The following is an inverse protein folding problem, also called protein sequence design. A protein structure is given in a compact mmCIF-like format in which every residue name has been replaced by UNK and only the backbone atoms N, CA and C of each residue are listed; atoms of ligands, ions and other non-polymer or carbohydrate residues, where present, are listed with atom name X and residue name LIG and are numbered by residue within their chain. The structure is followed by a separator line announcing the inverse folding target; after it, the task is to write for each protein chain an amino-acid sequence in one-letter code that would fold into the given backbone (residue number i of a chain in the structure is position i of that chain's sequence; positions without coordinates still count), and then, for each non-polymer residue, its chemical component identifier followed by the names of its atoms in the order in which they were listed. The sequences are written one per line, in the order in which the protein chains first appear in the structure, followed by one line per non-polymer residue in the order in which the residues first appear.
data_IF_136560434728
#
_entry.id   IF_136560434728
#
_cell.length_a   1.000
_cell.length_b   1.000
_cell.length_c   1.000
_cell.angle_alpha   90.00
_cell.angle_beta   90.00
_cell.angle_gamma   90.00
#
_symmetry.space_group_name_H-M   'P 1'
#
loop_
_entity.id
_entity.type
_entity.pdbx_description
1 polymer ?
#
# COMPACT_ATOMS: atom_id res chain seq x y z
N UNK A 1 20.05 24.19 8.20
CA UNK A 1 18.63 23.28 7.67
C UNK A 1 18.57 22.75 6.28
N UNK A 2 19.18 22.69 5.52
CA UNK A 2 19.15 22.41 4.14
C UNK A 2 19.69 20.75 4.07
N UNK A 3 20.61 20.65 5.11
CA UNK A 3 21.56 19.26 5.17
C UNK A 3 20.32 18.04 6.12
N UNK A 4 19.88 18.44 6.87
CA UNK A 4 18.78 17.44 7.36
C UNK A 4 18.02 16.99 6.89
N UNK A 5 17.02 17.70 6.04
CA UNK A 5 15.91 17.55 5.59
C UNK A 5 16.52 16.82 4.19
N UNK A 6 17.61 16.76 3.65
CA UNK A 6 18.14 15.65 3.05
C UNK A 6 18.65 14.05 3.41
N UNK A 7 18.45 13.95 4.30
CA UNK A 7 18.99 13.33 5.21
C UNK A 7 18.09 12.51 5.57
N UNK A 8 16.77 13.27 6.33
CA UNK A 8 15.23 12.81 6.30
C UNK A 8 14.64 11.90 5.20
N UNK A 9 14.93 12.26 3.77
CA UNK A 9 14.58 11.56 2.91
C UNK A 9 14.60 9.96 3.00
N UNK A 10 15.93 9.60 3.05
CA UNK A 10 16.39 8.04 3.25
C UNK A 10 15.76 7.15 4.68
N UNK A 11 15.36 7.68 5.69
CA UNK A 11 14.58 7.11 6.81
C UNK A 11 12.93 7.20 6.84
N UNK A 12 12.43 8.02 5.55
CA UNK A 12 10.98 7.44 4.99
C UNK A 12 11.09 6.75 4.09
N UNK A 13 12.02 6.27 3.27
CA UNK A 13 11.69 5.34 2.25
C UNK A 13 11.93 3.90 3.53
N UNK A 14 13.28 4.07 4.20
CA UNK A 14 13.22 2.87 5.14
C UNK A 14 12.06 2.41 6.40
N UNK A 15 11.55 3.16 6.76
CA UNK A 15 10.12 3.32 7.20
C UNK A 15 9.24 2.74 6.32
N UNK A 16 8.75 2.67 5.01
CA UNK A 16 7.97 2.43 4.12
C UNK A 16 8.18 1.29 3.90
N UNK A 17 9.39 0.64 3.47
CA UNK A 17 10.57 -0.65 2.97
C UNK A 17 9.54 -1.74 4.43
N UNK A 18 10.24 -1.32 5.78
CA UNK A 18 10.54 -2.03 7.37
C UNK A 18 9.04 -2.15 7.37
N UNK A 19 8.10 -1.31 7.39
CA UNK A 19 6.49 -1.77 7.46
C UNK A 19 6.19 -3.02 6.17
N UNK A 20 6.80 -2.53 5.11
CA UNK A 20 6.28 -3.36 3.85
C UNK A 20 6.88 -4.90 4.54
N UNK A 21 7.86 -4.91 5.02
CA UNK A 21 8.61 -5.90 5.25
C UNK A 21 7.91 -6.93 6.51
N UNK A 22 7.43 -6.31 7.52
CA UNK A 22 6.39 -6.95 8.58
C UNK A 22 5.44 -6.74 8.29
N UNK A 23 4.69 -6.49 7.28
CA UNK A 23 3.05 -6.58 6.67
C UNK A 23 3.44 -8.05 5.86
N UNK A 24 4.33 -8.46 5.18
CA UNK A 24 4.66 -9.58 4.43
C UNK A 24 4.65 -10.82 4.93
N UNK A 25 5.27 -10.33 6.66
CA UNK A 25 6.21 -11.44 7.57
C UNK A 25 4.63 -11.68 8.19
N UNK A 26 3.57 -10.86 8.53
CA UNK A 26 2.21 -11.31 9.43
C UNK A 26 1.35 -11.58 8.64
N UNK A 27 1.38 -11.80 7.25
CA UNK A 27 1.05 -12.11 6.61
C UNK A 27 1.25 -14.25 5.95
N UNK A 28 2.32 -14.39 5.80
CA UNK A 28 3.34 -15.09 5.54
C UNK A 28 2.67 -16.49 6.96
N UNK A 29 2.64 -15.75 7.70
CA UNK A 29 2.41 -16.35 9.14
C UNK A 29 1.02 -16.58 9.16
N UNK A 30 0.28 -15.77 8.68
CA UNK A 30 -0.93 -16.01 8.79
C UNK A 30 -1.56 -17.30 7.77
N UNK A 31 -1.16 -16.83 7.00
CA UNK A 31 -1.45 -18.12 5.76
C UNK A 31 -0.81 -19.54 6.11
N UNK A 32 0.01 -19.51 7.00
CA UNK A 32 0.43 -21.37 7.40
C UNK A 32 0.06 -21.50 8.10
N UNK A 33 -0.85 -20.73 9.26
CA UNK A 33 -1.42 -20.90 10.22
C UNK A 33 -2.63 -21.88 9.63
N UNK A 34 -3.56 -20.69 8.94
CA UNK A 34 -5.08 -20.91 8.05
C UNK A 34 -4.52 -22.23 7.10
N UNK A 35 -3.60 -22.88 6.71
CA UNK A 35 -3.39 -24.19 6.45
C UNK A 35 -3.74 -25.27 7.01
N UNK A 36 -3.36 -25.14 8.69
CA UNK A 36 -3.42 -25.94 9.80
C UNK A 36 -4.29 -26.03 10.03
N UNK A 37 -4.89 -25.17 10.85
CA UNK A 37 -5.44 -25.03 12.02
C UNK A 37 -7.10 -25.61 11.23
N UNK A 38 -7.78 -26.23 11.82
CA UNK A 38 -8.94 -26.82 11.19
C UNK A 38 -10.57 -26.20 11.97
N UNK A 39 -11.02 -25.32 11.73
CA UNK A 39 -12.69 -25.20 11.91
C UNK A 39 -13.78 -25.69 10.80
N UNK A 40 -14.81 -25.73 11.91
CA UNK A 40 -16.17 -26.47 11.22
C UNK A 40 -15.84 -27.84 10.25
N UNK A 41 -14.69 -28.83 10.27
CA UNK A 41 -14.82 -29.66 9.94
C UNK A 41 -13.74 -29.48 8.76
N UNK A 42 -13.02 -28.43 8.34
CA UNK A 42 -12.10 -28.24 7.45
C UNK A 42 -10.98 -27.38 7.58
N UNK A 43 -9.70 -27.20 6.58
CA UNK A 43 -8.61 -26.62 6.97
C UNK A 43 -9.45 -24.90 6.96
N UNK A 44 -9.16 -23.86 8.09
CA UNK A 44 -9.41 -22.52 8.05
C UNK A 44 -8.82 -21.66 6.72
N UNK A 45 -7.99 -22.26 5.60
CA UNK A 45 -7.36 -21.69 4.35
C UNK A 45 -8.68 -22.32 3.35
N UNK A 46 -9.69 -23.62 3.77
CA UNK A 46 -10.30 -23.79 2.75
C UNK A 46 -11.66 -22.91 2.94
N UNK A 47 -12.03 -22.72 4.15
CA UNK A 47 -13.18 -21.75 4.45
C UNK A 47 -13.03 -20.39 3.49
N UNK A 48 -14.40 -20.38 2.73
CA UNK A 48 -14.26 -18.65 1.44
C UNK A 48 -14.31 -17.96 2.16
N UNK A 49 -14.78 -17.46 3.32
CA UNK A 49 -15.01 -16.15 3.92
C UNK A 49 -13.40 -15.81 4.53
N UNK A 50 -12.38 -16.76 5.08
CA UNK A 50 -10.70 -16.55 5.37
C UNK A 50 -9.92 -16.33 4.12
N UNK A 51 -10.31 -17.29 3.10
CA UNK A 51 -9.75 -17.07 1.50
C UNK A 51 -9.82 -15.36 1.18
N UNK A 52 -11.31 -14.96 1.48
CA UNK A 52 -11.37 -13.48 1.11
C UNK A 52 -10.04 -12.60 1.93
N UNK A 53 -10.00 -12.81 3.01
CA UNK A 53 -10.05 -12.23 4.17
C UNK A 53 -7.71 -11.94 3.86
N UNK A 54 -7.35 -13.56 3.80
CA UNK A 54 -6.47 -13.54 3.55
C UNK A 54 -5.79 -12.89 2.02
N UNK A 55 -7.04 -13.17 0.88
CA UNK A 55 -6.04 -12.86 -0.31
C UNK A 55 -6.52 -11.06 -0.62
N UNK A 56 -7.22 -10.52 0.10
CA UNK A 56 -7.42 -9.07 0.39
C UNK A 56 -6.27 -8.54 1.38
N UNK A 57 -5.76 -8.95 2.45
CA UNK A 57 -4.58 -8.57 2.58
C UNK A 57 -3.24 -9.02 2.08
N UNK A 58 -3.31 -10.36 0.89
CA UNK A 58 -2.39 -10.11 0.16
C UNK A 58 -2.11 -9.18 -1.34
N UNK A 59 -3.29 -8.62 -1.51
CA UNK A 59 -3.71 -7.75 -2.45
C UNK A 59 -2.58 -6.62 -1.81
N UNK A 60 -3.14 -5.92 -0.63
CA UNK A 60 -2.26 -5.15 0.03
C UNK A 60 -0.81 -5.24 -0.02
N UNK A 61 -0.76 -6.13 0.42
CA UNK A 61 1.51 -6.50 0.61
C UNK A 61 1.46 -6.33 -0.96
N UNK A 62 0.80 -6.96 -1.95
CA UNK A 62 1.63 -6.73 -3.40
C UNK A 62 1.50 -5.49 -3.65
N UNK A 63 0.18 -4.83 -3.57
CA UNK A 63 0.69 -3.31 -4.08
C UNK A 63 1.17 -2.39 -2.37
N UNK A 64 1.75 -2.66 -1.64
CA UNK A 64 3.28 -2.07 -0.53
C UNK A 64 4.62 -2.11 -1.66
N UNK A 65 4.64 -3.84 -1.68
CA UNK A 65 6.16 -4.29 -2.37
C UNK A 65 5.61 -4.17 -3.60
N UNK A 66 5.30 -3.54 -4.54
CA UNK A 66 5.26 -2.91 -5.48
C UNK A 66 5.30 -1.45 -5.91
N UNK A 67 5.13 -0.69 -4.95
CA UNK A 67 4.97 0.70 -4.51
C UNK A 67 6.78 0.64 -4.14
N UNK A 68 7.04 0.34 -2.47
CA UNK A 68 8.02 0.12 -2.13
C UNK A 68 9.68 0.13 -2.81
N UNK A 69 9.59 -1.06 -3.93
CA UNK A 69 10.60 -1.32 -4.39
C UNK A 69 10.50 -0.09 -5.90
N UNK A 70 9.41 0.48 -6.32
CA UNK A 70 9.67 1.26 -6.88
C UNK A 70 9.73 2.60 -6.76
N UNK A 71 9.65 3.15 -5.67
CA UNK A 71 10.23 4.03 -4.50
C UNK A 71 11.60 3.92 -4.30
N UNK A 72 11.94 2.88 -3.45
CA UNK A 72 13.88 2.82 -4.08
C UNK A 72 14.31 2.64 -5.09
N UNK A 73 14.14 2.62 -6.75
CA UNK A 73 14.53 2.94 -7.89
C UNK A 73 14.74 4.58 -8.40
N UNK A 74 13.98 5.10 -7.27
CA UNK A 74 13.91 6.43 -7.20
C UNK A 74 15.12 6.71 -6.79
N UNK A 75 15.77 6.50 -5.71
CA UNK A 75 16.71 6.98 -5.17
C UNK A 75 18.09 6.21 -5.72
N UNK A 76 18.06 5.07 -6.25
CA UNK A 76 18.90 4.87 -7.13
C UNK A 76 18.97 5.47 -8.41
N UNK A 77 18.17 6.32 -8.84
CA UNK A 77 18.64 7.23 -9.91
C UNK A 77 18.69 8.61 -9.54
N UNK A 78 20.10 8.93 -9.07
CA UNK A 78 19.79 10.57 -8.26
C UNK A 78 20.24 11.70 -9.36
N UNK A 79 20.67 11.14 -10.64
CA UNK A 79 20.93 11.90 -11.66
C UNK A 79 20.00 12.25 -12.99
N UNK A 80 18.79 11.64 -12.29
CA UNK A 80 17.54 11.52 -13.17
C UNK A 80 16.14 12.74 -13.03
N UNK A 81 16.35 13.65 -13.32
CA UNK A 81 15.35 14.84 -12.59
C UNK A 81 13.69 14.79 -12.76
N UNK A 82 13.37 13.77 -13.57
CA UNK A 82 11.74 13.16 -13.19
C UNK A 82 12.03 11.96 -12.20
N UNK A 83 13.07 11.39 -12.27
CA UNK A 83 13.29 10.68 -10.82
C UNK A 83 13.14 11.19 -9.51
N UNK A 84 13.92 12.41 -9.77
CA UNK A 84 14.21 13.41 -8.10
C UNK A 84 12.79 13.60 -7.85
N UNK A 85 11.56 14.20 -9.11
CA UNK A 85 10.63 15.02 -9.09
C UNK A 85 9.68 13.71 -8.16
N UNK A 86 9.96 12.47 -8.35
CA UNK A 86 9.01 11.41 -8.12
C UNK A 86 8.82 10.97 -6.52
N UNK A 87 10.70 11.07 -6.39
CA UNK A 87 11.18 10.68 -4.97
C UNK A 87 10.82 11.91 -4.30
N UNK A 88 11.00 12.93 -4.34
CA UNK A 88 10.11 14.36 -3.58
C UNK A 88 8.87 13.72 -3.46
N UNK A 89 8.36 13.58 -4.14
CA UNK A 89 6.63 13.24 -4.43
C UNK A 89 6.08 12.18 -3.45
N UNK A 90 6.60 10.99 -4.02
CA UNK A 90 6.25 9.81 -3.40
C UNK A 90 6.73 9.16 -2.30
N UNK A 91 7.99 9.56 -1.86
CA UNK A 91 8.26 9.24 -0.63
C UNK A 91 7.65 9.62 0.51
N UNK A 92 7.26 10.72 0.95
CA UNK A 92 6.13 11.29 2.08
C UNK A 92 4.89 10.53 1.65
N UNK A 93 4.63 10.43 0.61
CA UNK A 93 3.25 9.66 0.32
C UNK A 93 2.94 8.19 0.73
N UNK A 94 3.83 7.36 0.31
CA UNK A 94 4.69 6.02 0.53
C UNK A 94 4.42 5.21 1.92
N UNK A 95 5.24 6.79 2.71
CA UNK A 95 5.53 6.41 4.00
C UNK A 95 3.74 6.64 4.63
N UNK A 96 3.51 7.54 4.30
CA UNK A 96 2.28 7.88 4.82
C UNK A 96 0.90 6.86 4.82
N UNK A 97 1.22 6.18 3.20
CA UNK A 97 0.19 5.17 3.49
C UNK A 97 0.32 3.99 3.93
N UNK A 98 1.22 3.75 3.11
CA UNK A 98 2.21 1.69 3.60
C UNK A 98 2.46 1.77 5.11
N UNK A 99 2.98 2.95 6.28
CA UNK A 99 3.02 2.74 7.66
C UNK A 99 1.58 3.31 8.46
N UNK A 100 0.59 3.33 7.47
CA UNK A 100 -0.77 3.60 7.62
C UNK A 100 -1.40 2.00 8.13
N UNK A 101 -1.76 1.77 6.54
CA UNK A 101 -2.45 0.67 6.56
C UNK A 101 -1.57 -0.43 7.12
N UNK A 102 -0.12 -0.53 7.76
CA UNK A 102 0.48 -1.87 8.29
C UNK A 102 -0.08 -2.50 9.74
N UNK A 103 -0.33 -1.43 10.63
CA UNK A 103 -1.53 -2.15 12.04
C UNK A 103 -2.60 -2.11 11.91
N UNK A 104 -3.33 -2.15 10.73
CA UNK A 104 -4.60 -2.43 10.51
C UNK A 104 -4.31 -4.15 9.86
N UNK A 105 -3.20 -4.32 8.90
CA UNK A 105 -2.90 -5.20 8.44
C UNK A 105 -2.63 -6.57 9.64
N UNK A 106 -1.59 -6.12 10.24
CA UNK A 106 -0.96 -6.19 11.44
C UNK A 106 -2.28 -7.05 12.60
N UNK A 107 -2.93 -6.43 12.75
CA UNK A 107 -4.02 -6.59 13.66
C UNK A 107 -4.66 -7.93 12.90
N UNK A 108 -5.47 -7.50 11.89
CA UNK A 108 -6.12 -9.08 10.99
C UNK A 108 -5.14 -10.58 10.93
N UNK A 109 -4.03 -9.65 10.74
CA UNK A 109 -3.00 -11.23 10.78
C UNK A 109 -2.92 -11.57 11.94
N UNK A 110 -3.22 -10.95 13.41
CA UNK A 110 -3.15 -11.30 14.61
C UNK A 110 -4.38 -12.03 15.02
N UNK A 111 -5.55 -11.52 14.70
CA UNK A 111 -6.65 -12.22 14.40
C UNK A 111 -7.07 -13.62 14.16
N UNK A 112 -6.19 -13.54 12.47
CA UNK A 112 -6.33 -15.07 12.04
C UNK A 112 -6.04 -16.29 13.11
N UNK A 113 -4.68 -16.06 13.86
CA UNK A 113 -4.45 -16.84 14.69
C UNK A 113 -5.31 -17.12 16.10
N UNK A 114 -6.15 -16.08 16.01
CA UNK A 114 -6.62 -16.06 16.91
C UNK A 114 -6.28 -15.90 18.46
N UNK A 115 -6.55 -16.35 19.82
CA UNK A 115 -5.83 -16.01 20.92
C UNK A 115 -4.31 -16.42 20.90
N UNK A 116 -3.94 -17.29 20.28
CA UNK A 116 -2.18 -17.05 20.24
C UNK A 116 -1.35 -16.18 19.48
N UNK A 117 -2.23 -15.61 18.89
CA UNK A 117 -1.59 -14.39 18.03
C UNK A 117 -1.74 -13.25 19.22
N UNK A 118 -2.59 -13.12 20.38
CA UNK A 118 -2.54 -12.01 21.26
C UNK A 118 -1.57 -12.30 22.14
N UNK A 119 -0.54 -13.51 22.23
CA UNK A 119 -0.04 -13.83 23.30
C UNK A 119 1.62 -13.20 22.95
N UNK A 120 2.24 -12.33 23.79
CA UNK A 120 3.83 -11.96 23.55
C UNK A 120 5.03 -13.36 23.33
N UNK A 121 4.46 -14.64 23.27
CA UNK A 121 4.96 -15.66 22.86
C UNK A 121 4.92 -15.91 21.64
N UNK A 122 4.41 -15.15 20.86
CA UNK A 122 3.95 -15.39 19.31
C UNK A 122 4.52 -13.72 18.67
N UNK A 123 4.90 -14.14 17.62
CA UNK A 123 5.30 -12.56 16.80
C UNK A 123 4.14 -11.95 16.01
N UNK A 124 3.73 -12.62 16.24
CA UNK A 124 2.19 -11.36 15.38
C UNK A 124 2.15 -10.30 16.89
N UNK A 125 1.66 -10.85 18.00
CA UNK A 125 2.49 -9.33 19.16
C UNK A 125 3.18 -8.67 19.28
N UNK A 126 3.77 -8.81 18.53
CA UNK A 126 5.45 -7.74 19.02
C UNK A 126 5.33 -7.30 16.57
N UNK A 127 4.86 -7.76 16.16
CA UNK A 127 4.63 -7.40 15.11
C UNK A 127 3.54 -6.29 14.88
N UNK A 128 2.46 -6.62 15.92
CA UNK A 128 1.70 -5.62 15.48
C UNK A 128 2.27 -4.22 16.60
N UNK A 129 2.98 -4.42 17.75
CA UNK A 129 3.33 -3.49 18.56
C UNK A 129 4.24 -2.78 17.58
N UNK A 130 5.05 -3.24 16.88
CA UNK A 130 5.76 -2.61 16.20
C UNK A 130 5.23 -1.35 14.71
N UNK A 131 4.26 -1.31 14.31
CA UNK A 131 3.75 -1.15 12.79
C UNK A 131 3.17 0.70 13.63
N UNK A 132 3.27 0.77 14.66
CA UNK A 132 2.89 2.59 14.59
C UNK A 132 4.15 2.99 14.83
N UNK A 133 5.22 2.29 15.03
CA UNK A 133 6.37 2.89 14.92
C UNK A 133 7.10 3.75 13.87
N UNK A 134 6.37 3.57 12.58
CA UNK A 134 7.28 3.32 11.17
C UNK A 134 6.11 4.43 10.60
N UNK A 135 4.78 4.47 11.42
CA UNK A 135 3.85 5.83 11.22
C UNK A 135 3.69 7.28 11.84
N UNK A 136 4.70 6.77 12.81
CA UNK A 136 4.94 7.96 14.51
C UNK A 136 6.55 8.74 13.77
N UNK A 137 7.65 7.95 13.76
CA UNK A 137 8.92 8.64 13.62
C UNK A 137 9.03 9.08 12.58
N UNK A 138 9.75 9.70 12.33
CA UNK A 138 10.40 11.07 11.18
C UNK A 138 9.25 11.50 10.13
N UNK A 139 8.07 11.92 10.86
CA UNK A 139 7.22 12.88 10.77
C UNK A 139 5.83 12.10 10.59
N UNK A 140 4.90 11.79 11.85
CA UNK A 140 3.94 11.87 11.92
C UNK A 140 2.50 11.54 10.27
N UNK A 141 1.50 11.11 10.10
CA UNK A 141 0.72 11.27 8.81
C UNK A 141 0.40 12.52 8.45
N UNK A 142 0.06 13.41 9.21
CA UNK A 142 -0.38 14.61 9.06
C UNK A 142 1.01 15.49 8.01
N UNK A 143 2.05 15.21 8.57
CA UNK A 143 3.43 16.17 8.35
C UNK A 143 3.34 15.48 6.91
N UNK A 144 3.79 13.94 6.56
CA UNK A 144 3.67 13.44 5.47
C UNK A 144 2.70 13.94 4.34
N UNK A 145 1.86 14.37 4.21
CA UNK A 145 0.53 14.71 3.59
C UNK A 145 0.73 16.10 3.13
N UNK A 146 1.09 16.88 4.00
CA UNK A 146 1.39 18.07 4.34
C UNK A 146 2.41 18.32 3.34
N UNK A 147 3.74 17.77 3.33
CA UNK A 147 4.76 17.72 2.52
C UNK A 147 4.88 17.37 1.36
N UNK A 148 3.70 16.63 1.12
CA UNK A 148 3.11 16.13 -0.86
C UNK A 148 2.42 17.78 -0.96
N UNK A 149 1.56 18.01 -0.16
CA UNK A 149 0.94 18.91 -0.76
C UNK A 149 2.23 20.44 -0.81
N UNK A 150 3.07 20.88 -0.38
CA UNK A 150 4.70 21.06 -0.18
C UNK A 150 4.87 20.81 -1.73
N UNK A 151 5.26 19.41 -2.30
CA UNK A 151 6.11 18.97 -3.08
C UNK A 151 5.13 19.71 -4.40
N UNK A 152 3.98 19.15 -4.31
CA UNK A 152 3.39 20.21 -5.59
C UNK A 152 3.18 21.56 -5.59
N UNK A 153 3.06 22.07 -4.49
CA UNK A 153 3.34 23.61 -4.67
C UNK A 153 4.96 24.23 -5.31
N UNK A 154 5.61 23.76 -4.35
CA UNK A 154 6.75 23.85 -5.10
C UNK A 154 7.22 23.88 -6.59
N UNK A 155 6.73 22.77 -6.90
CA UNK A 155 7.33 22.39 -8.19
C UNK A 155 5.85 21.56 -9.16
N UNK A 156 5.54 22.48 -9.94
CA UNK A 156 4.50 22.41 -10.28
C UNK A 156 4.53 20.78 -11.43
N UNK A 157 5.80 21.01 -11.82
CA UNK A 157 6.51 19.78 -12.93
C UNK A 157 6.43 18.13 -11.91
N UNK A 158 6.16 18.53 -10.49
CA UNK A 158 6.13 17.08 -9.97
C UNK A 158 4.86 16.21 -10.55
N UNK A 159 3.76 17.77 -10.96
CA UNK A 159 2.69 16.79 -11.43
C UNK A 159 2.58 16.00 -12.81
N UNK A 160 3.28 16.95 -13.51
CA UNK A 160 3.79 16.20 -14.99
C UNK A 160 4.34 15.01 -14.76
N UNK A 161 5.95 15.12 -13.95
CA UNK A 161 6.31 13.73 -13.39
C UNK A 161 5.41 12.30 -13.16
N UNK A 162 4.33 12.47 -12.55
CA UNK A 162 3.47 11.89 -11.99
C UNK A 162 2.75 11.32 -12.89
N UNK A 163 2.10 12.23 -14.04
CA UNK A 163 1.33 11.92 -15.16
C UNK A 163 2.42 10.94 -16.18
N UNK A 164 2.90 10.98 -16.01
CA UNK A 164 4.00 10.28 -16.85
C UNK A 164 4.38 8.84 -16.42
N UNK A 165 4.66 8.79 -14.72
CA UNK A 165 4.37 7.54 -14.14
C UNK A 165 3.51 6.86 -14.55
N UNK A 166 2.02 7.99 -14.19
CA UNK A 166 1.12 7.07 -14.39
C UNK A 166 0.55 6.77 -16.20
N UNK A 167 0.96 7.29 -16.80
CA UNK A 167 0.88 6.93 -18.36
C UNK A 167 0.77 5.76 -19.21
N UNK A 168 1.65 4.55 -18.71
CA UNK A 168 1.81 3.34 -19.55
C UNK A 168 0.61 2.55 -19.06
N UNK A 169 -0.22 2.92 -17.53
CA UNK A 169 -1.33 2.06 -17.29
C UNK A 169 -2.48 2.62 -17.69
N UNK A 170 -2.55 3.89 -18.74
CA UNK A 170 -3.62 4.40 -19.27
C UNK A 170 -4.29 3.33 -20.11
N UNK A 171 -5.93 3.31 -20.17
CA UNK A 171 -6.09 2.52 -20.99
C UNK A 171 -6.58 1.12 -21.03
N UNK A 172 -5.68 0.67 -19.86
CA UNK A 172 -6.18 -0.93 -19.45
C UNK A 172 -7.04 -1.31 -18.52
N UNK A 173 -7.09 -0.30 -17.71
CA UNK A 173 -8.38 -0.59 -16.47
C UNK A 173 -9.18 0.42 -16.45
N UNK A 174 -10.83 0.67 -16.98
CA UNK A 174 -11.80 1.76 -16.64
C UNK A 174 -11.59 2.53 -15.04
N UNK A 175 -11.53 1.23 -13.88
CA UNK A 175 -11.77 1.92 -12.46
C UNK A 175 -10.25 2.82 -12.54
N UNK A 176 -8.61 2.33 -13.09
CA UNK A 176 -7.76 2.94 -12.77
C UNK A 176 -7.91 4.60 -13.82
N UNK A 177 -8.35 4.24 -14.64
CA UNK A 177 -8.69 5.68 -15.77
C UNK A 177 -9.46 6.71 -15.10
N UNK A 178 -10.48 6.24 -14.27
CA UNK A 178 -11.75 7.10 -13.53
C UNK A 178 -10.89 7.20 -12.54
N UNK A 179 -10.30 7.11 -11.68
CA UNK A 179 -9.41 7.37 -10.76
C UNK A 179 -7.95 8.77 -10.81
N UNK A 180 -7.42 7.89 -12.26
CA UNK A 180 -6.51 9.07 -12.23
C UNK A 180 -7.29 10.20 -12.77
N UNK A 181 -8.26 10.20 -13.86
CA UNK A 181 -8.84 11.73 -14.37
C UNK A 181 -9.56 12.32 -12.82
N UNK A 182 -9.78 11.51 -11.85
CA UNK A 182 -10.46 12.37 -10.82
C UNK A 182 -9.32 13.14 -9.87
N UNK A 183 -8.03 12.48 -9.74
CA UNK A 183 -6.77 12.97 -9.13
C UNK A 183 -6.29 13.97 -9.60
N UNK A 184 -6.20 14.15 -11.31
CA UNK A 184 -5.23 15.37 -12.13
C UNK A 184 -6.64 16.50 -12.00
N UNK A 185 -7.77 16.30 -11.90
CA UNK A 185 -9.21 17.35 -11.53
C UNK A 185 -8.99 17.64 -10.25
N UNK A 186 -8.26 17.26 -9.17
CA UNK A 186 -8.24 17.41 -7.75
C UNK A 186 -6.93 18.49 -7.95
N UNK A 187 -5.90 17.43 -8.56
CA UNK A 187 -4.33 18.25 -8.67
C UNK A 187 -4.35 19.63 -8.86
N UNK A 188 -5.35 20.02 -10.02
CA UNK A 188 -5.54 21.32 -10.60
C UNK A 188 -6.39 22.08 -9.88
N UNK A 189 -7.04 21.83 -9.22
CA UNK A 189 -7.60 23.03 -8.04
C UNK A 189 -6.88 23.83 -7.08
N UNK A 190 -6.93 25.57 -7.34
CA UNK A 190 -6.38 25.68 -6.81
C UNK A 190 -6.45 26.02 -5.18
N UNK A 191 -7.26 25.54 -5.26
CA UNK A 191 -7.86 25.59 -3.15
C UNK A 191 -7.98 23.78 -3.36
N UNK A 192 -6.55 23.12 -2.95
CA UNK A 192 -6.49 21.53 -2.83
C UNK A 192 -6.48 22.20 -1.31
N UNK A 193 -7.57 22.15 -0.16
CA UNK A 193 -7.71 22.19 1.26
C UNK A 193 -6.24 21.42 1.44
N UNK A 194 -5.67 22.01 2.39
CA UNK A 194 -5.13 21.07 3.56
C UNK A 194 -5.80 20.22 4.40
N UNK A 195 -7.25 20.25 4.43
CA UNK A 195 -7.97 19.26 5.35
C UNK A 195 -8.07 18.41 3.91
N UNK A 196 -8.23 18.36 2.66
CA UNK A 196 -7.93 17.06 1.92
C UNK A 196 -6.70 16.53 1.68
N UNK A 197 -5.81 17.09 2.48
CA UNK A 197 -4.16 16.46 1.91
C UNK A 197 -3.78 15.06 2.30
N UNK A 198 -4.57 14.27 3.34
CA UNK A 198 -4.71 13.07 3.08
C UNK A 198 -5.27 12.48 2.34
N UNK A 199 -6.19 13.03 1.96
CA UNK A 199 -7.33 12.05 0.69
C UNK A 199 -6.37 12.13 -0.84
N UNK A 200 -5.97 13.18 -1.11
CA UNK A 200 -4.91 13.58 -1.90
C UNK A 200 -3.90 12.76 -2.33
N UNK A 201 -3.46 12.93 -0.76
CA UNK A 201 -1.95 11.60 -0.69
C UNK A 201 -2.02 10.23 -0.63
N UNK A 202 -3.57 9.83 -0.37
CA UNK A 202 -3.86 8.28 -0.99
C UNK A 202 -4.33 8.20 -2.26
N UNK A 203 -5.31 9.46 -2.68
CA UNK A 203 -5.17 8.54 -4.04
C UNK A 203 -4.02 9.11 -4.84
N UNK A 204 -2.78 9.73 -5.05
CA UNK A 204 -1.72 9.78 -5.35
C UNK A 204 -1.02 8.13 -5.26
N UNK A 205 -1.07 7.76 -4.22
CA UNK A 205 -0.55 6.47 -3.44
C UNK A 205 -1.40 5.16 -4.51
N UNK A 206 -2.37 5.51 -3.95
CA UNK A 206 -3.58 4.18 -5.11
C UNK A 206 -3.21 4.42 -6.88
N UNK A 207 -3.18 5.45 -6.97
CA UNK A 207 -2.80 5.57 -8.67
C UNK A 207 -1.60 4.98 -8.99
N UNK A 208 -0.24 5.08 -8.01
CA UNK A 208 0.71 4.59 -8.52
C UNK A 208 0.55 3.35 -8.08
N UNK A 209 0.27 2.24 -7.18
CA UNK A 209 0.16 1.12 -7.16
C UNK A 209 -0.69 0.53 -7.91
N UNK A 210 -2.10 0.92 -8.32
CA UNK A 210 -2.44 0.24 -9.35
C UNK A 210 -1.82 0.33 -10.80
N UNK A 211 -0.92 1.19 -11.16
CA UNK A 211 -0.24 1.84 -12.12
C UNK A 211 0.83 0.63 -12.67
N UNK A 212 1.35 0.26 -11.15
CA UNK A 212 2.33 -0.66 -11.52
C UNK A 212 1.65 -1.91 -11.36
N UNK A 213 1.05 -2.30 -10.41
CA UNK A 213 0.63 -3.73 -10.25
C UNK A 213 -0.13 -3.73 -12.01
N UNK A 214 -1.08 -3.20 -12.83
CA UNK A 214 -1.47 -3.05 -14.33
C UNK A 214 0.21 -3.14 -15.13
N UNK A 215 0.98 -2.58 -15.24
CA UNK A 215 2.46 -2.46 -15.50
C UNK A 215 2.79 -3.99 -15.32
N UNK A 216 2.96 -4.16 -13.99
CA UNK A 216 4.02 -5.58 -13.97
C UNK A 216 3.40 -6.35 -13.16
N UNK A 217 2.45 -6.59 -12.57
CA UNK A 217 1.77 -7.85 -11.64
C UNK A 217 0.34 -8.71 -12.72
N UNK A 218 0.43 -9.85 -12.04
CA UNK A 218 -0.45 -10.44 -12.61
C UNK A 218 -2.15 -9.48 -13.08
N UNK A 219 -2.57 -10.07 -14.10
CA UNK A 219 -3.73 -9.32 -14.54
C UNK A 219 -4.70 -9.13 -13.39
N UNK A 220 -5.00 -10.80 -12.82
CA UNK A 220 -5.97 -11.06 -11.93
C UNK A 220 -5.68 -10.15 -10.64
N UNK A 221 -4.53 -9.69 -10.14
CA UNK A 221 -4.28 -9.11 -9.12
C UNK A 221 -4.40 -7.66 -9.40
N UNK A 222 -4.14 -7.28 -10.61
CA UNK A 222 -4.53 -5.67 -11.07
C UNK A 222 -5.64 -5.56 -10.76
N UNK A 223 -6.46 -6.50 -11.47
CA UNK A 223 -8.13 -6.10 -11.63
C UNK A 223 -8.38 -6.10 -9.97
N UNK A 224 -8.07 -6.91 -9.82
CA UNK A 224 -8.59 -7.22 -8.27
C UNK A 224 -8.51 -6.03 -7.39
N UNK A 225 -7.06 -5.14 -7.75
CA UNK A 225 -6.78 -4.10 -6.84
C UNK A 225 -7.73 -2.72 -7.30
N UNK A 226 -7.59 -3.05 -8.43
CA UNK A 226 -8.76 -1.97 -9.19
C UNK A 226 -9.62 -1.61 -8.60
N UNK A 227 -10.84 -3.29 -8.80
CA UNK A 227 -12.27 -3.57 -8.54
C UNK A 227 -12.01 -3.10 -7.17
N UNK A 228 -11.50 -3.37 -6.30
CA UNK A 228 -11.42 -2.99 -4.38
C UNK A 228 -10.91 -1.62 -4.30
N UNK A 229 -9.53 -1.01 -4.22
CA UNK A 229 -9.06 -0.34 -3.62
C UNK A 229 -9.66 1.37 -4.84
N UNK A 230 -10.24 1.17 -6.29
CA UNK A 230 -10.26 1.94 -7.50
C UNK A 230 -11.80 2.02 -7.01
N UNK A 231 -12.33 1.00 -7.38
CA UNK A 231 -14.17 0.91 -7.55
C UNK A 231 -15.37 1.53 -6.66
N UNK A 232 -14.83 1.95 -5.60
CA UNK A 232 -15.74 2.64 -4.83
C UNK A 232 -16.15 1.58 -3.53
N UNK A 233 -16.34 0.56 -3.80
CA UNK A 233 -16.96 -0.45 -2.42
C UNK A 233 -16.23 -1.03 -1.79
N UNK A 234 -14.77 -0.21 -1.59
CA UNK A 234 -13.83 -0.88 -0.54
C UNK A 234 -14.03 -0.53 0.67
N UNK A 235 -13.87 -1.57 1.46
CA UNK A 235 -14.92 -1.50 3.12
C UNK A 235 -13.87 -1.36 4.33
N UNK A 236 -14.01 -1.16 5.41
CA UNK A 236 -13.47 -0.08 6.43
C UNK A 236 -12.26 -1.61 7.01
N UNK A 237 -12.16 -3.15 6.09
CA UNK A 237 -11.48 -4.10 7.02
C UNK A 237 -11.49 -5.25 5.97
N UNK A 238 -10.43 -6.03 6.27
CA UNK A 238 -10.31 -7.29 4.90
C UNK A 238 -11.32 -8.07 5.29
N UNK A 239 -11.08 -8.45 3.51
CA UNK A 239 -12.13 -9.85 3.30
C UNK A 239 -13.14 -9.11 2.50
N UNK A 240 -13.19 -7.81 2.26
CA UNK A 240 -14.35 -7.29 1.71
C UNK A 240 -14.13 -7.27 -0.01
N UNK A 241 -13.14 -7.97 -0.82
CA UNK A 241 -12.89 -8.39 -1.79
C UNK A 241 -13.87 -8.52 -3.00
N UNK A 242 -14.72 -8.58 -4.02
CA UNK A 242 -15.56 -8.95 -4.60
C UNK A 242 -15.79 -10.31 -4.76
N UNK A 243 -16.97 -11.13 -4.71
CA UNK A 243 -16.67 -12.49 -5.32
C UNK A 243 -16.18 -12.95 -6.49
N UNK A 244 -15.75 -12.08 -7.58
CA UNK A 244 -14.90 -12.39 -8.88
C UNK A 244 -13.50 -12.33 -8.71
N UNK A 245 -12.93 -12.10 -7.57
CA UNK A 245 -11.82 -11.61 -7.36
C UNK A 245 -11.47 -13.04 -7.61
N UNK A 246 -10.01 -13.17 -8.02
CA UNK A 246 -9.09 -14.51 -8.03
C UNK A 246 -8.15 -14.73 -6.42
N UNK A 247 -9.34 -15.82 -5.85
CA UNK A 247 -8.41 -15.86 -4.55
C UNK A 247 -7.05 -16.53 -4.80
N UNK A 248 -6.88 -17.45 -5.29
CA UNK A 248 -6.32 -18.51 -5.54
C UNK A 248 -4.85 -17.67 -6.19
N UNK A 249 -4.90 -17.41 -7.31
CA UNK A 249 -3.49 -16.33 -7.82
C UNK A 249 -3.38 -15.41 -6.02
N UNK A 250 -3.60 -14.68 -5.82
CA UNK A 250 -3.89 -14.00 -4.14
C UNK A 250 -2.93 -14.68 -3.24
N UNK A 251 -3.65 -16.07 -2.61
CA UNK A 251 -3.10 -16.94 -1.86
C UNK A 251 -1.80 -17.48 -2.26
N UNK A 252 -1.61 -17.72 -3.60
CA UNK A 252 -0.70 -18.58 -4.34
C UNK A 252 0.76 -17.41 -4.00
N UNK A 253 0.70 -16.02 -4.62
CA UNK A 253 1.95 -15.34 -4.01
C UNK A 253 2.34 -14.46 -2.39
N UNK A 254 1.02 -14.62 -1.71
CA UNK A 254 1.19 -15.11 -0.19
C UNK A 254 2.50 -16.02 0.41
N UNK A 255 1.83 -17.28 0.00
CA UNK A 255 2.92 -18.15 0.33
C UNK A 255 2.51 -19.85 -0.75
N UNK A 256 3.57 -20.03 -1.46
CA UNK A 256 3.06 -21.46 -2.78
C UNK A 256 2.32 -22.00 -1.98
N UNK A 257 0.86 -22.45 -2.27
CA UNK A 257 0.58 -23.55 -2.41
C UNK A 257 1.00 -24.96 -2.87
N UNK A 258 1.51 -25.85 -2.37
CA UNK A 258 1.51 -26.85 -2.63
C UNK A 258 0.72 -28.13 -3.21
#
# INVERSE_FOLDING_TARGET
MPTILEMGTYPRLDCALGTTGLMRQALSQAVHYARHRQAFGAALIDQPLMRNVLADMALEVEAAVALALRLARTFDAQQDEAQALLRRLLTPAGKYWVCKRGAELAAEAMEVLGGNGYVEDDVQARIFREMPVNSIWEGSGNVMCLDVLRALAKSPRSVDALAAELSPAQGRNAEFDRHVRGLQQALRAPDAAQSAARRITQDIVLAVQAALLLQHGPASVAEAFCASRLGGEWGCTFGTLPSGADFDTLLGRALQME
#
